data_IF_086577825196
#
_entry.id   IF_086577825196
#
_cell.length_a   1.000
_cell.length_b   1.000
_cell.length_c   1.000
_cell.angle_alpha   90.00
_cell.angle_beta   90.00
_cell.angle_gamma   90.00
#
_symmetry.space_group_name_H-M   'P 1'
#
loop_
_entity.id
_entity.type
_entity.pdbx_description
1 polymer ?
#
# COMPACT_ATOMS: atom_id res chain seq x y z
N UNK A 1 -1.84 13.99 1.83
CA UNK A 1 -1.46 13.31 0.56
C UNK A 1 -0.63 13.53 -0.70
N UNK A 2 0.83 13.34 -0.62
CA UNK A 2 1.73 13.44 -1.82
C UNK A 2 1.28 12.20 -2.64
N UNK A 3 1.30 11.01 -2.50
CA UNK A 3 1.38 9.90 -3.58
C UNK A 3 0.58 8.55 -3.18
N UNK A 4 0.40 7.90 -3.66
CA UNK A 4 -0.45 6.58 -3.24
C UNK A 4 -0.18 5.39 -4.50
N UNK A 5 0.00 4.26 -3.93
CA UNK A 5 -0.02 2.83 -4.53
C UNK A 5 -1.30 2.28 -3.92
N UNK A 6 -2.18 1.46 -4.85
CA UNK A 6 -3.15 0.63 -4.75
C UNK A 6 -2.64 -1.20 -4.72
N UNK A 7 -2.28 -1.77 -4.15
CA UNK A 7 -1.96 -3.60 -4.68
C UNK A 7 -3.03 -4.15 -4.67
N UNK A 8 -3.72 -4.98 -5.62
CA UNK A 8 -4.12 -6.40 -5.12
C UNK A 8 -3.29 -6.99 -4.33
N UNK A 9 -4.29 -7.70 -3.45
CA UNK A 9 -3.37 -8.55 -2.48
C UNK A 9 -4.34 -10.02 -2.37
N UNK A 10 -3.72 -10.93 -2.75
CA UNK A 10 -4.22 -12.29 -2.30
C UNK A 10 -4.34 -12.80 -0.99
N UNK A 11 -5.35 -12.83 -0.35
CA UNK A 11 -5.54 -12.93 1.52
C UNK A 11 -7.07 -14.19 0.99
N UNK A 12 -6.34 -14.98 2.14
CA UNK A 12 -7.34 -16.42 1.71
C UNK A 12 -7.73 -16.60 0.64
N UNK A 13 -8.86 -17.10 0.78
CA UNK A 13 -9.34 -17.42 -0.88
C UNK A 13 -10.15 -15.66 -1.50
N UNK A 14 -10.03 -14.85 -1.51
CA UNK A 14 -10.03 -13.69 -1.90
C UNK A 14 -8.87 -12.50 -2.16
N UNK A 15 -9.11 -11.53 -2.96
CA UNK A 15 -8.46 -10.23 -3.27
C UNK A 15 -9.31 -9.39 -2.79
N UNK A 16 -7.97 -8.55 -2.01
CA UNK A 16 -8.14 -7.53 -1.17
C UNK A 16 -7.20 -6.01 -1.76
N UNK A 17 -7.98 -5.13 -2.05
CA UNK A 17 -7.60 -3.55 -2.30
C UNK A 17 -6.88 -3.16 -1.02
N UNK A 18 -5.22 -2.89 -0.90
CA UNK A 18 -4.26 -2.00 -0.22
C UNK A 18 -4.00 -1.19 -0.85
N UNK A 19 -4.43 -0.12 -0.15
CA UNK A 19 -3.72 1.07 -0.66
C UNK A 19 -2.75 1.79 0.17
N UNK A 20 -1.43 1.87 -0.18
CA UNK A 20 -0.55 2.48 -0.01
C UNK A 20 -0.69 4.15 0.00
N UNK A 21 -0.18 4.62 1.27
CA UNK A 21 -0.16 6.60 0.72
C UNK A 21 0.91 7.37 1.64
N UNK A 22 1.85 7.82 0.75
CA UNK A 22 2.67 9.18 1.21
C UNK A 22 1.89 10.48 1.50
N UNK A 23 2.48 10.28 2.71
CA UNK A 23 1.30 11.89 3.77
C UNK A 23 2.63 12.42 3.22
N UNK A 24 1.77 14.26 2.96
CA UNK A 24 2.94 15.57 2.49
C UNK A 24 3.49 15.38 4.67
N UNK A 25 4.46 16.18 4.24
CA UNK A 25 5.26 16.70 5.79
C UNK A 25 4.47 17.42 6.73
N UNK A 26 4.00 16.76 8.21
CA UNK A 26 3.52 17.35 8.77
C UNK A 26 2.13 16.79 8.73
N UNK A 27 1.42 15.99 7.62
CA UNK A 27 0.36 15.37 7.80
C UNK A 27 0.41 14.03 8.22
N UNK A 28 -0.56 13.38 9.17
CA UNK A 28 -0.50 11.96 9.50
C UNK A 28 -1.40 11.47 8.90
N UNK A 29 -1.74 9.87 8.42
CA UNK A 29 -2.49 9.35 7.90
C UNK A 29 -3.26 8.94 9.48
N UNK A 30 -4.78 8.90 9.78
CA UNK A 30 -5.58 8.91 10.29
C UNK A 30 -6.97 8.38 10.16
N UNK A 31 -8.15 7.89 11.05
CA UNK A 31 -8.97 7.32 10.66
C UNK A 31 -10.00 8.42 9.65
N UNK A 32 -10.63 9.66 10.36
CA UNK A 32 -10.88 10.75 9.35
C UNK A 32 -10.47 10.99 7.87
N UNK A 33 -8.89 11.15 7.33
CA UNK A 33 -8.26 10.69 6.47
C UNK A 33 -8.50 9.50 5.72
N UNK A 34 -8.75 8.62 5.99
CA UNK A 34 -9.20 7.07 5.54
C UNK A 34 -10.38 6.96 5.28
N UNK A 35 -11.53 7.13 6.43
CA UNK A 35 -12.82 7.28 5.50
C UNK A 35 -12.99 8.42 4.74
N UNK A 36 -12.09 9.22 4.49
CA UNK A 36 -12.81 10.36 3.33
C UNK A 36 -12.47 9.33 2.06
N UNK A 37 -10.57 8.73 2.14
CA UNK A 37 -10.35 8.40 0.68
C UNK A 37 -11.42 7.36 0.56
N UNK A 38 -11.98 6.16 1.55
CA UNK A 38 -12.85 5.41 0.97
C UNK A 38 -14.16 6.00 0.49
N UNK A 39 -14.44 6.55 0.94
CA UNK A 39 -15.77 7.81 0.74
C UNK A 39 -15.62 8.05 -0.60
N UNK A 40 -14.76 8.92 -1.19
CA UNK A 40 -14.57 9.24 -2.16
C UNK A 40 -14.33 8.38 -3.27
N UNK A 41 -13.82 6.94 -3.12
CA UNK A 41 -13.36 5.85 -4.16
C UNK A 41 -14.85 5.26 -4.10
N UNK A 42 -15.64 5.10 -2.80
CA UNK A 42 -17.02 4.74 -3.07
C UNK A 42 -18.00 5.13 -4.34
N UNK A 43 -17.98 6.33 -4.04
CA UNK A 43 -18.65 7.31 -5.17
C UNK A 43 -18.00 7.53 -6.39
N UNK A 44 -16.78 7.40 -6.60
CA UNK A 44 -16.65 7.24 -8.19
C UNK A 44 -15.94 6.01 -8.54
N UNK A 45 -15.85 5.09 -7.91
CA UNK A 45 -15.53 3.60 -8.43
C UNK A 45 -16.64 2.14 -8.04
N UNK A 46 -16.11 1.44 -8.47
CA UNK A 46 -16.79 0.26 -7.89
C UNK A 46 -16.48 -0.03 -6.99
N UNK A 47 -17.09 -1.04 -5.99
CA UNK A 47 -17.03 -1.72 -4.61
C UNK A 47 -16.06 -2.03 -4.16
N UNK A 48 -14.96 -2.70 -5.13
CA UNK A 48 -13.86 -3.46 -5.53
C UNK A 48 -12.60 -2.94 -5.52
N UNK A 49 -13.04 -1.71 -5.84
CA UNK A 49 -12.01 -0.76 -5.56
C UNK A 49 -11.76 0.15 -4.30
N UNK A 50 -12.65 -0.23 -3.42
CA UNK A 50 -12.69 0.39 -2.06
C UNK A 50 -11.58 -0.50 -1.53
N UNK A 51 -10.27 0.20 -0.88
CA UNK A 51 -9.57 -0.19 0.17
C UNK A 51 -9.71 -1.21 1.00
N UNK A 52 -9.48 -2.34 0.95
CA UNK A 52 -9.33 -2.53 2.65
C UNK A 52 -8.94 -2.59 3.80
N UNK A 53 -7.38 -2.55 3.46
CA UNK A 53 -6.46 -1.51 4.22
C UNK A 53 -5.45 -0.42 4.28
N UNK A 54 -5.60 0.90 4.27
CA UNK A 54 -4.84 2.25 4.39
C UNK A 54 -3.67 1.66 4.70
N UNK A 55 -2.78 2.32 4.40
CA UNK A 55 -0.96 2.12 5.16
C UNK A 55 -0.12 3.08 4.45
N UNK A 56 0.26 4.07 5.23
CA UNK A 56 0.89 5.10 5.39
C UNK A 56 2.33 4.42 5.10
N UNK A 57 2.91 4.72 4.12
CA UNK A 57 4.58 4.72 3.38
C UNK A 57 5.18 5.82 3.68
N UNK A 58 6.46 5.51 3.92
CA UNK A 58 7.39 6.52 3.73
C UNK A 58 7.97 7.16 2.26
N UNK A 59 7.24 6.21 1.05
CA UNK A 59 7.21 7.02 -0.21
C UNK A 59 6.98 5.42 -1.21
N UNK A 60 6.66 5.70 -2.51
CA UNK A 60 6.53 4.91 -3.51
C UNK A 60 7.30 4.50 -4.38
N UNK A 61 7.89 3.42 -4.60
CA UNK A 61 8.78 2.86 -5.70
C UNK A 61 8.56 3.17 -6.72
N UNK A 62 9.62 4.22 -7.45
CA UNK A 62 9.44 4.45 -8.67
C UNK A 62 11.08 3.96 -9.91
N UNK A 63 10.70 3.91 -10.62
CA UNK A 63 11.52 3.66 -11.91
C UNK A 63 12.79 4.73 -11.99
N UNK A 64 13.75 5.01 -12.63
CA UNK A 64 15.06 6.11 -12.81
C UNK A 64 13.92 7.11 -13.43
N UNK A 65 13.21 7.23 -14.53
CA UNK A 65 12.38 8.11 -15.32
C UNK A 65 11.32 8.41 -14.57
N UNK A 66 10.71 8.42 -13.04
CA UNK A 66 9.68 8.39 -12.40
C UNK A 66 8.64 7.70 -12.48
N UNK A 67 8.76 6.87 -13.14
CA UNK A 67 7.34 5.94 -13.22
C UNK A 67 7.08 5.12 -11.59
N UNK A 68 6.03 4.97 -11.30
CA UNK A 68 5.95 4.11 -9.96
C UNK A 68 6.10 2.52 -10.53
N UNK A 69 6.43 1.48 -9.66
CA UNK A 69 6.34 0.19 -10.18
C UNK A 69 5.91 -0.29 -9.17
N UNK A 70 4.06 -1.18 -9.34
CA UNK A 70 3.40 -1.67 -8.74
C UNK A 70 4.03 -3.30 -8.91
N UNK A 71 4.45 -3.61 -9.67
CA UNK A 71 4.81 -4.74 -9.70
C UNK A 71 5.99 -5.42 -8.72
N UNK A 72 7.05 -4.35 -8.46
CA UNK A 72 7.98 -4.96 -7.27
C UNK A 72 7.46 -5.08 -6.03
N UNK A 73 6.30 -4.05 -5.42
CA UNK A 73 5.43 -3.95 -4.43
C UNK A 73 4.51 -5.73 -4.68
N UNK A 74 3.88 -5.49 -5.59
CA UNK A 74 3.04 -7.17 -5.82
C UNK A 74 4.02 -8.23 -6.12
N UNK A 75 4.89 -8.36 -6.30
CA UNK A 75 6.06 -9.54 -5.65
C UNK A 75 6.54 -9.79 -4.92
N UNK A 76 6.62 -8.78 -3.59
CA UNK A 76 6.81 -8.68 -2.48
C UNK A 76 6.11 -9.36 -1.69
N UNK A 77 4.94 -8.30 -1.98
CA UNK A 77 3.57 -9.07 -1.14
C UNK A 77 3.26 -10.61 -1.68
N UNK A 78 3.52 -11.08 -2.67
CA UNK A 78 3.02 -12.49 -3.56
C UNK A 78 4.47 -13.47 -2.62
N UNK A 79 5.48 -13.17 -2.10
CA UNK A 79 6.97 -13.58 -1.73
C UNK A 79 7.70 -14.28 -3.07
N UNK A 80 7.32 -13.35 -4.28
CA UNK A 80 8.08 -13.64 -5.32
C UNK A 80 9.01 -12.47 -5.55
N UNK A 81 10.17 -13.02 -6.22
CA UNK A 81 11.55 -12.18 -6.58
C UNK A 81 11.52 -10.75 -7.01
N UNK A 82 11.91 -9.99 -6.60
CA UNK A 82 12.17 -8.37 -7.15
C UNK A 82 13.47 -8.57 -7.91
N UNK A 83 12.75 -8.50 -9.31
CA UNK A 83 14.30 -8.87 -10.68
C UNK A 83 14.54 -7.55 -11.02
N UNK A 84 13.62 -6.04 -11.02
CA UNK A 84 14.28 -4.91 -10.90
C UNK A 84 14.09 -3.74 -10.13
N UNK A 85 15.23 -4.69 -8.75
CA UNK A 85 15.35 -3.36 -7.59
C UNK A 85 16.37 -2.54 -8.06
N UNK A 86 17.68 -2.70 -8.43
CA UNK A 86 18.46 -1.97 -8.94
C UNK A 86 17.99 -0.67 -9.98
N UNK A 87 17.10 -1.33 -10.88
CA UNK A 87 16.45 -0.33 -11.74
C UNK A 87 15.32 1.05 -10.93
N UNK A 88 15.51 1.25 -9.98
CA UNK A 88 14.37 2.33 -9.14
C UNK A 88 15.32 3.14 -8.73
N UNK A 89 14.75 4.44 -8.79
CA UNK A 89 15.32 5.58 -8.00
C UNK A 89 15.45 5.65 -6.43
N UNK A 90 14.75 4.88 -6.02
CA UNK A 90 14.42 4.57 -4.77
C UNK A 90 14.55 3.25 -4.09
N UNK A 91 15.38 2.31 -4.62
CA UNK A 91 15.26 0.57 -4.09
C UNK A 91 14.84 0.33 -2.88
N UNK A 92 15.54 1.28 -1.97
CA UNK A 92 15.47 0.86 -0.16
C UNK A 92 13.83 1.30 0.19
N UNK A 93 12.90 1.80 -0.79
CA UNK A 93 11.51 1.69 -0.04
C UNK A 93 11.17 0.35 -0.13
N UNK A 94 11.45 -0.75 -0.86
CA UNK A 94 11.08 -2.23 -1.10
C UNK A 94 11.44 -2.51 -0.02
N UNK A 95 12.74 -2.62 0.86
CA UNK A 95 12.52 -3.00 2.58
C UNK A 95 11.29 -2.47 3.36
N UNK A 96 10.82 -1.47 3.38
CA UNK A 96 9.88 -0.91 3.94
C UNK A 96 8.80 -2.07 3.64
N UNK A 97 8.37 -2.80 2.54
CA UNK A 97 7.47 -3.04 2.72
C UNK A 97 7.29 -4.86 2.37
N UNK A 98 9.10 -5.11 2.57
CA UNK A 98 9.08 -6.57 2.70
C UNK A 98 9.35 -6.76 3.98
N UNK A 99 9.41 -5.70 5.39
CA UNK A 99 9.26 -5.51 6.30
C UNK A 99 7.69 -5.57 6.84
N UNK A 100 6.64 -4.89 6.52
CA UNK A 100 5.70 -4.90 6.25
C UNK A 100 4.85 -5.95 6.35
N UNK A 101 5.15 -7.22 5.08
CA UNK A 101 5.08 -8.26 4.50
C UNK A 101 4.16 -9.07 6.12
N UNK A 102 4.52 -9.76 6.71
CA UNK A 102 4.42 -9.91 7.56
C UNK A 102 2.96 -9.87 8.27
N UNK A 103 2.86 -8.51 8.34
CA UNK A 103 2.00 -7.46 9.04
C UNK A 103 0.65 -7.80 8.12
N UNK A 104 0.75 -7.90 6.91
CA UNK A 104 -0.17 -7.69 5.59
C UNK A 104 -0.83 -9.27 5.44
N UNK A 105 -0.01 -10.38 6.03
CA UNK A 105 -0.91 -12.01 5.97
C UNK A 105 -1.28 -11.75 7.02
N UNK A 106 -1.66 -11.12 8.07
CA UNK A 106 -2.36 -10.96 9.62
C UNK A 106 -3.88 -10.70 9.57
N UNK A 107 -4.63 -11.25 10.20
CA UNK A 107 -6.14 -10.77 9.81
C UNK A 107 -6.40 -9.39 10.45
N UNK A 108 -7.41 -8.60 9.39
CA UNK A 108 -7.55 -7.33 9.68
C UNK A 108 -7.92 -6.91 11.13
N UNK A 109 -8.41 -7.45 11.94
CA UNK A 109 -8.61 -7.10 12.90
C UNK A 109 -7.29 -6.85 14.03
N UNK A 110 -6.62 -7.89 14.14
CA UNK A 110 -4.85 -7.68 14.53
C UNK A 110 -4.17 -6.52 13.76
N UNK A 111 -4.62 -6.29 12.64
CA UNK A 111 -3.69 -5.10 11.98
C UNK A 111 -4.11 -3.84 12.45
N UNK A 112 -5.68 -3.78 12.45
CA UNK A 112 -6.37 -2.21 13.06
C UNK A 112 -6.08 -2.16 14.31
N UNK A 113 -5.25 -2.99 15.35
CA UNK A 113 -4.79 -2.53 16.70
C UNK A 113 -3.53 -2.32 16.41
N UNK A 114 -2.58 -2.44 15.61
CA UNK A 114 -1.21 -1.54 15.24
C UNK A 114 -1.05 -0.05 15.61
N UNK A 115 -2.18 0.57 15.12
CA UNK A 115 -2.61 1.90 14.63
C UNK A 115 -2.21 2.63 14.06
N UNK A 116 -1.64 1.50 13.37
CA UNK A 116 -0.94 2.26 11.85
C UNK A 116 -2.04 1.85 10.20
N UNK A 117 -2.84 1.05 10.20
CA UNK A 117 -3.78 0.65 9.71
C UNK A 117 -5.09 0.79 9.62
N UNK A 118 -5.95 1.47 8.80
CA UNK A 118 -6.98 2.25 8.90
C UNK A 118 -7.72 1.54 7.60
#
# INVERSE_FOLDING_TARGET
MLDSLAIGQQHQDDERVILFVKMKKGSLLNDQVAKKIRTVLRQNASPRHVPSLIIETPDIPRTLNGKIVESAVTNILHKRKVTNRDALQNPEILDFFELIRPLLEADADEMAKSGFVF
#
